data_IF_762350125920
#
_entry.id   IF_762350125920
#
_cell.length_a   1.000
_cell.length_b   1.000
_cell.length_c   1.000
_cell.angle_alpha   90.00
_cell.angle_beta   90.00
_cell.angle_gamma   90.00
#
_symmetry.space_group_name_H-M   'P 1'
#
loop_
_entity.id
_entity.type
_entity.pdbx_description
1 polymer ?
#
# COMPACT_ATOMS: atom_id res chain seq x y z
N UNK A 1 -16.82 8.34 -9.00
CA UNK A 1 -16.32 7.27 -8.68
C UNK A 1 -15.24 7.36 -7.54
N UNK A 2 -15.13 6.12 -6.74
CA UNK A 2 -13.84 6.66 -5.59
C UNK A 2 -12.71 6.30 -6.22
N UNK A 3 -11.67 6.93 -5.60
CA UNK A 3 -10.59 7.27 -6.60
C UNK A 3 -9.14 6.81 -5.10
N UNK A 4 -8.43 5.41 -5.03
CA UNK A 4 -7.41 5.12 -3.78
C UNK A 4 -6.25 5.44 -4.90
N UNK A 5 -5.27 5.91 -3.76
CA UNK A 5 -3.95 6.36 -4.64
C UNK A 5 -3.40 6.01 -3.23
N UNK A 6 -2.21 4.89 -3.66
CA UNK A 6 -1.51 4.04 -3.16
C UNK A 6 0.39 4.65 -3.39
N UNK A 7 0.89 5.30 -2.69
CA UNK A 7 1.85 6.10 -2.99
C UNK A 7 3.41 5.12 -1.97
N UNK A 8 3.59 4.04 -2.70
CA UNK A 8 4.43 3.13 -2.48
C UNK A 8 6.34 4.05 -2.77
N UNK A 9 7.22 3.33 -2.12
CA UNK A 9 8.49 3.80 -2.79
C UNK A 9 8.84 3.59 -4.02
N UNK A 10 8.39 2.58 -4.86
CA UNK A 10 8.77 2.49 -6.30
C UNK A 10 7.96 2.54 -7.05
N UNK A 11 6.31 2.39 -7.25
CA UNK A 11 5.25 3.09 -7.73
C UNK A 11 4.52 3.79 -7.12
N UNK A 12 3.54 4.21 -7.64
CA UNK A 12 2.33 4.66 -7.32
C UNK A 12 1.23 3.75 -7.61
N UNK A 13 0.18 3.36 -6.82
CA UNK A 13 -0.97 2.71 -7.76
C UNK A 13 -2.41 3.38 -7.70
N UNK A 14 -3.01 3.51 -8.87
CA UNK A 14 -4.42 4.46 -8.70
C UNK A 14 -5.50 3.27 -9.01
N UNK A 15 -6.77 3.75 -7.84
CA UNK A 15 -7.74 2.35 -8.40
C UNK A 15 -8.51 2.87 -7.62
N UNK A 16 -9.52 2.97 -8.99
CA UNK A 16 -10.75 3.26 -9.27
C UNK A 16 -11.67 2.19 -9.05
N UNK A 17 -12.64 2.89 -8.00
CA UNK A 17 -13.93 1.86 -7.50
C UNK A 17 -15.44 2.57 -7.56
N UNK A 18 -16.24 1.85 -8.46
CA UNK A 18 -17.75 2.45 -8.24
C UNK A 18 -18.52 1.24 -7.66
N UNK A 19 -19.54 1.30 -6.39
CA UNK A 19 -20.21 0.79 -6.06
C UNK A 19 -19.25 -0.32 -5.36
N UNK A 20 -18.59 -0.45 -4.62
CA UNK A 20 -17.55 -1.32 -3.69
C UNK A 20 -17.08 -2.45 -4.74
N UNK A 21 -16.67 -2.21 -6.13
CA UNK A 21 -16.21 -2.69 -6.88
C UNK A 21 -14.92 -2.11 -8.07
N UNK A 22 -13.89 -2.87 -7.67
CA UNK A 22 -12.50 -2.62 -8.72
C UNK A 22 -13.35 -2.45 -9.71
N UNK A 23 -12.86 -1.45 -10.17
CA UNK A 23 -12.97 -0.99 -12.03
C UNK A 23 -11.76 -1.31 -12.34
N UNK A 24 -10.74 -0.23 -12.21
CA UNK A 24 -9.25 -0.49 -13.06
C UNK A 24 -8.48 0.13 -11.87
N UNK A 25 -7.09 -0.58 -12.24
CA UNK A 25 -5.69 -0.16 -11.56
C UNK A 25 -4.78 0.27 -12.30
N UNK A 26 -4.20 1.62 -12.15
CA UNK A 26 -3.06 2.21 -13.18
C UNK A 26 -2.17 2.36 -12.27
N UNK A 27 -0.67 2.52 -12.79
CA UNK A 27 0.47 2.14 -12.43
C UNK A 27 1.62 3.25 -12.73
N UNK A 28 1.92 4.20 -11.89
CA UNK A 28 2.63 4.99 -12.48
C UNK A 28 3.78 5.30 -11.24
N UNK A 29 5.35 5.19 -12.54
CA UNK A 29 6.54 5.03 -11.99
C UNK A 29 6.56 6.14 -11.03
N UNK A 30 6.26 7.39 -11.35
CA UNK A 30 6.52 8.94 -11.19
C UNK A 30 4.74 9.36 -11.06
N UNK A 31 4.41 10.46 -9.35
CA UNK A 31 3.08 10.76 -9.77
C UNK A 31 3.62 11.90 -8.95
N UNK A 32 2.63 13.18 -9.61
CA UNK A 32 2.79 14.04 -9.71
C UNK A 32 1.86 15.08 -9.81
N UNK A 33 1.29 16.50 -9.75
CA UNK A 33 0.46 17.42 -9.96
C UNK A 33 -0.26 16.67 -11.30
N UNK A 34 0.77 17.17 -12.47
CA UNK A 34 0.37 16.37 -13.78
C UNK A 34 -0.49 15.52 -14.01
N UNK A 35 -0.07 14.08 -13.31
CA UNK A 35 -0.44 13.12 -13.30
C UNK A 35 -1.95 13.24 -12.86
N UNK A 36 -2.19 13.93 -11.85
CA UNK A 36 -3.36 13.95 -11.12
C UNK A 36 -4.33 15.03 -11.88
N UNK A 37 -3.92 15.89 -12.71
CA UNK A 37 -5.10 16.58 -13.04
C UNK A 37 -5.55 15.52 -14.74
N UNK A 38 -4.55 15.09 -15.06
CA UNK A 38 -4.23 14.29 -16.33
C UNK A 38 -5.83 13.66 -16.06
N UNK A 39 -5.15 12.54 -14.89
CA UNK A 39 -6.31 11.19 -14.40
C UNK A 39 -7.64 11.87 -14.07
N UNK A 40 -7.69 13.43 -13.27
CA UNK A 40 -9.02 13.42 -13.37
C UNK A 40 -9.59 14.40 -14.11
N UNK A 41 -9.21 14.76 -15.32
CA UNK A 41 -9.73 15.05 -16.60
C UNK A 41 -10.49 13.84 -17.13
N UNK A 42 -10.02 12.67 -17.27
CA UNK A 42 -10.08 11.82 -18.00
C UNK A 42 -10.57 10.51 -16.97
N UNK A 43 -11.42 10.98 -15.54
CA UNK A 43 -12.45 10.43 -14.96
C UNK A 43 -13.11 10.80 -14.26
N UNK A 44 -14.52 10.75 -14.43
CA UNK A 44 -15.12 11.35 -13.42
C UNK A 44 -15.21 10.72 -11.59
N UNK A 45 -14.58 11.13 -10.70
CA UNK A 45 -14.33 10.76 -9.77
C UNK A 45 -14.71 11.90 -8.50
N UNK A 46 -15.35 11.14 -7.68
CA UNK A 46 -16.37 12.02 -6.28
C UNK A 46 -15.62 11.50 -5.46
N UNK A 47 -14.93 11.19 -5.19
CA UNK A 47 -13.98 10.98 -3.57
C UNK A 47 -12.74 10.48 -3.83
N UNK A 48 -11.72 11.19 -3.05
CA UNK A 48 -10.47 10.36 -3.09
C UNK A 48 -10.21 9.65 -1.94
N UNK A 49 -9.06 8.80 -1.89
CA UNK A 49 -8.40 8.60 -0.77
C UNK A 49 -6.61 8.64 -1.12
N UNK A 50 -5.97 9.53 -0.50
CA UNK A 50 -4.14 8.98 -0.50
C UNK A 50 -3.85 8.58 0.78
N UNK A 51 -3.05 7.50 0.18
CA UNK A 51 -1.89 7.10 1.46
C UNK A 51 -0.46 7.51 0.45
N UNK A 52 0.31 7.44 1.95
CA UNK A 52 2.11 7.29 1.00
C UNK A 52 2.76 6.85 2.66
N UNK A 53 4.23 6.26 1.95
CA UNK A 53 4.78 5.97 2.97
C UNK A 53 6.18 6.96 2.44
N UNK A 54 6.09 7.32 1.13
CA UNK A 54 7.36 8.54 0.95
C UNK A 54 7.02 10.44 1.26
N UNK A 55 7.54 10.54 0.64
CA UNK A 55 7.63 12.02 0.18
C UNK A 55 6.97 12.11 -1.14
N UNK A 56 6.15 13.64 -0.82
CA UNK A 56 4.93 13.19 -2.01
C UNK A 56 4.79 14.80 -2.48
N UNK A 57 4.33 15.46 -3.74
CA UNK A 57 4.20 16.64 -4.55
C UNK A 57 2.80 17.09 -3.18
N UNK A 58 3.33 18.65 -2.65
CA UNK A 58 2.05 19.07 -2.10
C UNK A 58 1.36 19.77 -3.29
N UNK A 59 1.06 19.68 -3.98
CA UNK A 59 0.79 20.80 -5.83
C UNK A 59 -0.66 19.74 -5.41
N UNK A 60 -0.05 18.05 -5.91
CA UNK A 60 -0.95 16.86 -6.28
C UNK A 60 -2.16 17.02 -4.96
N UNK A 61 -1.62 17.11 -4.00
CA UNK A 61 -2.73 16.88 -2.43
C UNK A 61 -3.88 18.71 -2.49
N UNK A 62 -2.89 19.60 -3.37
CA UNK A 62 -3.74 20.61 -3.07
C UNK A 62 -4.87 20.47 -4.53
N UNK A 63 -4.56 20.34 -5.45
CA UNK A 63 -5.26 20.29 -6.93
C UNK A 63 -6.61 18.96 -6.37
N UNK A 64 -6.03 17.67 -5.38
CA UNK A 64 -7.02 16.35 -5.48
C UNK A 64 -8.41 16.92 -4.07
N UNK A 65 -7.84 17.99 -3.47
CA UNK A 65 -8.60 19.16 -2.43
C UNK A 65 -9.60 19.93 -3.29
N UNK A 66 -8.69 20.60 -4.27
CA UNK A 66 -9.70 21.57 -4.63
C UNK A 66 -10.95 21.06 -5.94
N UNK A 67 -10.11 20.21 -6.27
CA UNK A 67 -11.42 19.34 -7.43
C UNK A 67 -12.20 18.46 -7.21
N UNK A 68 -12.18 17.71 -5.98
CA UNK A 68 -13.11 16.53 -5.64
C UNK A 68 -13.72 17.01 -4.31
N UNK A 69 -15.21 16.92 -4.40
CA UNK A 69 -16.03 17.14 -3.26
C UNK A 69 -15.46 16.64 -1.93
N UNK A 70 -15.19 14.82 -1.65
CA UNK A 70 -14.39 14.67 -0.93
C UNK A 70 -13.13 14.14 -1.15
N UNK A 71 -12.21 14.60 0.13
CA UNK A 71 -10.59 14.28 -0.13
C UNK A 71 -10.13 13.76 1.39
N UNK A 72 -9.56 12.60 1.52
CA UNK A 72 -8.83 12.24 2.48
C UNK A 72 -7.52 11.90 2.38
N UNK A 73 -6.72 12.70 2.94
CA UNK A 73 -5.42 11.98 3.07
C UNK A 73 -5.04 11.23 4.41
N UNK A 74 -5.12 10.10 3.94
CA UNK A 74 -5.23 8.98 5.35
C UNK A 74 -3.50 9.10 6.12
N UNK A 75 -3.85 8.90 7.06
CA UNK A 75 -3.00 9.53 8.56
C UNK A 75 -3.12 8.74 9.48
N UNK A 76 -2.43 8.64 10.30
CA UNK A 76 -2.29 7.95 12.44
C UNK A 76 -4.00 8.89 12.39
N UNK A 77 -4.08 9.93 12.32
CA UNK A 77 -5.27 10.68 12.58
C UNK A 77 -6.61 10.11 12.43
N UNK A 78 -6.43 9.47 11.33
CA UNK A 78 -7.65 9.36 10.52
C UNK A 78 -8.53 7.76 11.52
N UNK A 79 -9.87 8.07 11.25
CA UNK A 79 -10.80 7.15 12.24
C UNK A 79 -10.70 6.10 11.27
N UNK A 80 -10.72 4.78 12.29
CA UNK A 80 -10.47 3.76 11.73
C UNK A 80 -11.59 2.39 12.39
N UNK A 81 -11.85 1.50 11.18
CA UNK A 81 -12.95 0.68 12.14
C UNK A 81 -12.41 -0.40 12.90
N UNK A 82 -11.07 -0.63 13.10
CA UNK A 82 -10.03 -1.39 13.66
C UNK A 82 -10.06 -0.92 15.10
N UNK A 83 -9.56 -1.75 16.04
CA UNK A 83 -8.63 -1.07 16.83
C UNK A 83 -7.45 -1.59 16.77
N UNK A 84 -6.39 -0.46 17.41
CA UNK A 84 -4.49 -0.87 17.18
C UNK A 84 -4.16 -1.23 18.54
N UNK A 85 -3.72 -2.45 18.44
CA UNK A 85 -2.97 -3.26 19.52
C UNK A 85 -1.47 -2.91 19.57
N UNK A 86 -0.91 -1.63 18.68
CA UNK A 86 0.38 -1.98 18.38
C UNK A 86 1.05 -0.97 19.75
N UNK A 87 2.31 -1.19 19.74
CA UNK A 87 2.23 -0.16 20.94
C UNK A 87 3.09 0.98 20.64
N UNK A 88 3.32 1.56 19.72
CA UNK A 88 3.66 2.65 19.37
C UNK A 88 3.03 2.73 17.82
N UNK A 89 1.19 3.19 17.57
CA UNK A 89 0.80 3.23 16.68
C UNK A 89 1.02 4.28 15.61
N UNK A 90 1.77 5.44 15.75
CA UNK A 90 2.39 6.41 14.85
C UNK A 90 3.31 5.76 14.12
N UNK A 91 3.91 5.03 14.51
CA UNK A 91 5.05 4.27 13.58
C UNK A 91 4.54 3.36 12.62
N UNK A 92 3.78 3.02 12.80
CA UNK A 92 2.98 1.58 12.19
C UNK A 92 2.39 2.22 10.80
N UNK A 93 3.09 1.59 9.73
CA UNK A 93 2.94 1.80 8.22
C UNK A 93 1.57 1.93 8.25
N UNK A 94 1.66 3.05 7.02
CA UNK A 94 -0.26 2.96 6.55
C UNK A 94 -0.28 2.20 5.61
N UNK A 95 0.49 1.70 4.94
CA UNK A 95 -0.09 0.57 4.21
C UNK A 95 -0.40 -0.52 4.89
N UNK A 96 -0.06 -1.17 5.84
CA UNK A 96 -0.12 -2.02 6.81
C UNK A 96 -1.88 -1.77 7.33
N UNK A 97 -1.79 -0.68 7.87
CA UNK A 97 -3.05 -0.57 8.30
C UNK A 97 -4.22 -0.32 7.06
N UNK A 98 -3.86 0.34 6.15
CA UNK A 98 -5.19 -0.12 5.38
C UNK A 98 -5.14 -1.72 4.44
N UNK A 99 -4.20 -2.29 4.80
CA UNK A 99 -4.73 -3.65 4.05
C UNK A 99 -5.36 -4.67 5.34
N UNK A 100 -4.85 -4.29 6.88
CA UNK A 100 -6.03 -4.78 7.85
C UNK A 100 -7.30 -4.31 7.82
N UNK A 101 -7.30 -3.03 7.33
CA UNK A 101 -8.93 -2.48 7.48
C UNK A 101 -9.39 -3.06 6.09
N UNK A 102 -9.05 -3.38 5.04
CA UNK A 102 -9.23 -4.37 4.30
C UNK A 102 -10.13 -5.52 4.49
N UNK A 103 -8.53 -5.90 4.92
CA UNK A 103 -9.25 -7.72 5.53
C UNK A 103 -10.31 -7.79 6.70
N UNK A 104 -10.52 -6.98 7.73
CA UNK A 104 -11.89 -6.66 8.56
C UNK A 104 -12.71 -6.60 7.92
N UNK A 105 -13.05 -5.88 6.30
CA UNK A 105 -14.32 -5.36 6.10
C UNK A 105 -14.50 -6.50 4.84
N UNK A 106 -13.54 -7.88 4.70
CA UNK A 106 -13.72 -8.77 3.83
C UNK A 106 -14.25 -10.51 4.80
N UNK A 107 -13.62 -10.12 6.09
CA UNK A 107 -13.73 -11.23 6.92
C UNK A 107 -13.86 -11.05 7.80
N UNK A 108 -15.28 -10.33 8.31
CA UNK A 108 -15.97 -9.70 9.59
C UNK A 108 -16.08 -10.75 11.20
N UNK A 109 -15.36 -10.30 11.88
CA UNK A 109 -15.53 -11.50 12.51
C UNK A 109 -14.22 -12.77 13.04
N UNK A 110 -13.60 -12.62 12.02
CA UNK A 110 -12.16 -13.48 12.32
C UNK A 110 -10.95 -13.33 12.85
N UNK A 111 -10.22 -14.25 13.21
CA UNK A 111 -8.88 -13.74 12.96
C UNK A 111 -8.05 -13.92 11.70
N UNK A 112 -7.37 -13.05 10.85
CA UNK A 112 -6.77 -12.90 10.16
C UNK A 112 -5.75 -12.75 9.86
N UNK A 113 -4.84 -13.57 8.94
CA UNK A 113 -3.06 -13.54 8.85
C UNK A 113 -3.28 -12.40 7.33
N UNK A 114 -2.45 -11.60 7.33
CA UNK A 114 -2.29 -10.72 5.86
C UNK A 114 -1.42 -10.31 6.01
N UNK A 115 -1.00 -10.95 4.80
CA UNK A 115 0.60 -11.58 4.01
C UNK A 115 0.40 -9.89 2.63
N UNK A 116 1.18 -9.38 2.65
CA UNK A 116 1.70 -8.76 1.38
C UNK A 116 3.10 -8.67 0.81
N UNK A 117 3.24 -9.30 -0.34
CA UNK A 117 4.22 -9.11 -0.94
C UNK A 117 4.61 -8.19 -1.80
N UNK A 118 5.39 -7.61 -1.62
CA UNK A 118 5.99 -6.36 -2.16
C UNK A 118 7.55 -6.31 -1.97
N UNK A 119 8.14 -5.43 -2.11
CA UNK A 119 9.85 -4.63 -1.91
C UNK A 119 9.96 -5.63 -0.87
N UNK A 120 9.14 -5.09 0.42
CA UNK A 120 9.02 -6.09 1.57
C UNK A 120 7.85 -6.82 1.67
N UNK A 121 8.12 -7.93 2.45
CA UNK A 121 7.18 -8.88 3.02
C UNK A 121 6.41 -8.49 4.17
N UNK A 122 5.42 -7.94 4.30
CA UNK A 122 4.71 -8.18 5.60
C UNK A 122 3.72 -8.91 6.27
N UNK A 123 3.31 -9.26 7.59
CA UNK A 123 3.22 -10.58 8.12
C UNK A 123 2.13 -9.36 8.57
N UNK A 124 1.09 -9.31 9.34
CA UNK A 124 -0.18 -8.51 9.76
C UNK A 124 -1.08 -9.34 10.25
N UNK A 125 -1.03 -9.53 12.43
CA UNK A 125 -2.23 -10.30 12.78
C UNK A 125 -3.49 -9.37 12.97
N UNK A 126 -4.56 -9.46 12.55
CA UNK A 126 -6.08 -9.02 12.83
C UNK A 126 -6.76 -10.12 13.53
N UNK A 127 -6.65 -9.37 14.90
CA UNK A 127 -7.29 -10.41 15.64
C UNK A 127 -9.60 -10.55 15.49
N UNK A 128 -10.18 -11.55 15.81
CA UNK A 128 -11.46 -11.82 15.51
C UNK A 128 -12.49 -10.54 16.43
N UNK A 129 -11.98 -9.42 17.24
CA UNK A 129 -12.44 -8.87 17.47
C UNK A 129 -12.39 -7.42 17.37
N UNK A 130 -11.58 -7.48 15.80
CA UNK A 130 -11.38 -6.18 15.44
C UNK A 130 -10.17 -5.73 16.03
N UNK A 131 -9.29 -6.23 16.43
CA UNK A 131 -7.73 -5.87 16.79
C UNK A 131 -6.94 -6.06 15.82
N UNK A 132 -5.77 -4.86 15.60
CA UNK A 132 -4.48 -5.24 14.78
C UNK A 132 -3.44 -5.81 15.88
N UNK A 133 -3.62 -6.72 16.15
CA UNK A 133 -1.96 -7.04 17.39
C UNK A 133 -0.62 -6.98 16.72
N UNK A 134 -0.31 -6.67 15.77
CA UNK A 134 1.01 -6.38 15.47
C UNK A 134 1.34 -7.69 14.20
N UNK A 135 2.22 -7.70 13.81
CA UNK A 135 3.27 -8.34 12.82
C UNK A 135 4.60 -8.23 12.43
N UNK A 136 5.32 -8.94 11.54
CA UNK A 136 6.17 -8.45 10.67
C UNK A 136 6.59 -7.77 9.39
N UNK A 137 8.05 -7.60 9.47
CA UNK A 137 8.64 -7.42 8.55
C UNK A 137 9.76 -7.81 7.62
N UNK A 138 9.74 -8.41 6.62
CA UNK A 138 11.00 -9.14 5.84
C UNK A 138 10.95 -8.67 4.76
N UNK A 139 12.38 -8.57 4.15
CA UNK A 139 12.83 -8.29 2.90
C UNK A 139 11.87 -9.22 2.01
N UNK A 140 11.81 -8.54 0.81
CA UNK A 140 11.19 -9.28 -0.36
C UNK A 140 12.24 -10.56 -1.19
N UNK A 141 11.54 -10.97 -1.96
CA UNK A 141 12.64 -11.46 -3.05
C UNK A 141 13.78 -10.93 -3.63
N UNK A 142 13.06 -9.84 -4.42
CA UNK A 142 14.01 -9.05 -4.87
C UNK A 142 15.20 -8.21 -4.29
N UNK A 143 15.03 -7.65 -3.06
CA UNK A 143 15.71 -7.17 -1.88
C UNK A 143 16.68 -8.12 -1.35
N UNK A 144 16.37 -9.26 -0.91
CA UNK A 144 17.21 -10.28 -0.62
C UNK A 144 18.10 -11.04 -1.50
N UNK A 145 17.83 -10.96 -2.96
CA UNK A 145 18.54 -11.23 -3.89
C UNK A 145 20.28 -10.34 -4.18
N UNK A 146 19.72 -8.96 -4.23
CA UNK A 146 19.88 -8.09 -3.93
C UNK A 146 20.62 -7.59 -2.77
N UNK A 147 20.68 -8.22 -1.82
CA UNK A 147 21.42 -8.16 -0.67
C UNK A 147 22.51 -9.09 -0.76
N UNK A 148 22.44 -10.17 -1.35
CA UNK A 148 23.37 -11.57 -1.31
C UNK A 148 24.28 -11.08 -2.25
N UNK A 149 23.72 -10.42 -3.22
CA UNK A 149 24.98 -9.67 -4.37
C UNK A 149 25.66 -9.07 -3.75
N UNK A 150 25.59 -7.85 -2.50
CA UNK A 150 25.94 -6.58 -2.92
C UNK A 150 27.03 -6.66 -1.64
N UNK A 151 26.79 -7.31 -0.50
CA UNK A 151 27.24 -7.88 0.27
C UNK A 151 27.43 -9.20 0.88
N UNK A 152 28.05 -10.24 -0.82
CA UNK A 152 29.21 -11.17 -0.67
C UNK A 152 29.90 -11.24 -1.55
N UNK A 153 31.26 -11.31 -1.82
CA UNK A 153 32.33 -11.36 -2.67
C UNK A 153 31.61 -12.26 -4.27
N UNK A 154 31.42 -12.78 -3.96
CA UNK A 154 30.91 -14.04 -5.94
C UNK A 154 29.56 -14.30 -6.12
N UNK A 155 28.43 -13.94 -5.17
CA UNK A 155 27.29 -13.94 -6.04
C UNK A 155 26.97 -12.94 -6.87
N UNK A 156 26.27 -13.84 -8.15
CA UNK A 156 25.78 -12.57 -8.86
C UNK A 156 24.67 -12.11 -8.40
N UNK A 157 24.25 -11.23 -9.25
CA UNK A 157 22.80 -10.63 -9.08
C UNK A 157 21.81 -11.36 -10.11
N UNK A 158 20.83 -11.87 -9.51
CA UNK A 158 19.74 -12.56 -9.92
C UNK A 158 18.59 -11.60 -10.02
N UNK A 159 17.94 -11.02 -11.39
CA UNK A 159 17.15 -10.22 -11.31
C UNK A 159 15.70 -10.96 -11.64
N UNK A 160 15.54 -12.12 -11.99
CA UNK A 160 14.58 -13.17 -12.22
C UNK A 160 14.28 -14.17 -11.21
N UNK A 161 13.42 -13.56 -10.60
CA UNK A 161 13.24 -15.33 -9.73
C UNK A 161 12.25 -16.14 -9.69
N UNK A 162 11.69 -15.98 -11.06
CA UNK A 162 10.79 -16.53 -11.75
C UNK A 162 11.85 -18.41 -11.75
N UNK A 163 12.86 -18.60 -11.84
CA UNK A 163 13.54 -20.03 -11.82
C UNK A 163 14.11 -20.45 -10.74
N UNK A 164 13.37 -19.85 -9.54
CA UNK A 164 14.31 -20.22 -8.47
C UNK A 164 13.85 -21.55 -7.74
N UNK A 165 14.30 -22.46 -8.66
CA UNK A 165 14.39 -23.91 -8.39
C UNK A 165 14.88 -24.30 -6.27
N UNK A 166 13.90 -25.05 -5.97
CA UNK A 166 14.26 -25.98 -4.58
C UNK A 166 15.56 -26.63 -4.25
N UNK A 167 16.02 -26.86 -5.33
CA UNK A 167 17.09 -27.63 -5.66
C UNK A 167 18.43 -26.62 -5.60
N UNK A 168 18.58 -25.56 -5.90
CA UNK A 168 19.93 -24.49 -5.43
C UNK A 168 19.51 -23.58 -4.16
N UNK A 169 19.08 -24.34 -3.30
CA UNK A 169 18.60 -23.54 -2.21
C UNK A 169 19.89 -24.52 -0.94
#
# INVERSE_FOLDING_TARGET
>A
MNLIIDQGNSITKMALFRAGRLQNVYFYPKWDSTTVIDFLDAHEVDAAIFSTVTEYDPEAIAILRQRLPYFLKFDHSSELPIKIGYATPETLGLDRIAAVVGAVMQCPDKAVLIVDAGTCVTYDLLTADGTFAGGNIAPGIRLRLRAMHEHTGKLPLIDDAGELSLIHI
#
